data_IF_363985152328
#
_entry.id   IF_363985152328
#
_cell.length_a   1.000
_cell.length_b   1.000
_cell.length_c   1.000
_cell.angle_alpha   90.00
_cell.angle_beta   90.00
_cell.angle_gamma   90.00
#
_symmetry.space_group_name_H-M   'P 1'
#
loop_
_entity.id
_entity.type
_entity.pdbx_description
1 polymer ?
#
# COMPACT_ATOMS: atom_id res chain seq x y z
N UNK A 1 -20.11 -25.71 1.88
CA UNK A 1 -20.47 -26.63 3.06
C UNK A 1 -19.71 -27.84 2.87
N UNK A 2 -19.38 -28.34 1.64
CA UNK A 2 -18.50 -29.40 1.09
C UNK A 2 -16.87 -29.32 1.14
N UNK A 3 -16.67 -28.21 0.74
CA UNK A 3 -15.46 -27.84 0.98
C UNK A 3 -14.94 -27.53 2.13
N UNK A 4 -15.46 -26.76 3.03
CA UNK A 4 -15.14 -26.41 4.37
C UNK A 4 -15.15 -27.47 5.77
N UNK A 5 -16.14 -28.66 4.89
CA UNK A 5 -15.38 -30.19 6.00
C UNK A 5 -14.36 -30.77 5.08
N UNK A 6 -14.28 -30.76 4.01
CA UNK A 6 -13.24 -31.46 3.60
C UNK A 6 -11.88 -30.68 4.19
N UNK A 7 -11.90 -29.00 4.06
CA UNK A 7 -10.72 -28.63 4.77
C UNK A 7 -10.23 -28.96 6.33
N UNK A 8 -11.07 -29.32 6.69
CA UNK A 8 -11.01 -29.17 8.63
C UNK A 8 -10.42 -30.92 8.45
N UNK A 9 -10.24 -32.00 7.81
CA UNK A 9 -10.17 -33.07 7.54
C UNK A 9 -9.03 -33.51 6.84
N UNK A 10 -8.11 -33.64 7.32
CA UNK A 10 -6.50 -34.11 6.76
C UNK A 10 -6.38 -34.66 5.30
N UNK A 11 -7.25 -34.07 4.31
CA UNK A 11 -6.97 -35.06 3.05
C UNK A 11 -6.45 -34.08 1.93
N UNK A 12 -6.07 -34.27 0.99
CA UNK A 12 -4.98 -33.94 0.12
C UNK A 12 -4.74 -32.38 -0.07
N UNK A 13 -6.19 -31.72 -0.08
CA UNK A 13 -6.25 -30.41 -0.45
C UNK A 13 -6.86 -29.43 0.49
N UNK A 14 -6.96 -30.01 2.19
CA UNK A 14 -7.52 -29.86 3.15
C UNK A 14 -7.38 -28.30 4.01
N UNK A 15 -5.36 -28.51 3.74
CA UNK A 15 -4.83 -26.50 4.26
C UNK A 15 -5.00 -25.79 3.58
N UNK A 16 -4.99 -26.59 2.32
CA UNK A 16 -5.37 -24.85 1.18
C UNK A 16 -6.66 -24.21 1.17
N UNK A 17 -7.81 -25.25 1.28
CA UNK A 17 -9.09 -24.94 1.20
C UNK A 17 -9.37 -23.79 2.78
N UNK A 18 -8.65 -24.54 3.52
CA UNK A 18 -9.12 -23.71 5.11
C UNK A 18 -8.67 -22.94 5.10
N UNK A 19 -7.37 -22.13 4.29
CA UNK A 19 -6.57 -20.97 4.23
C UNK A 19 -7.37 -19.98 3.16
N UNK A 20 -8.02 -20.55 2.52
CA UNK A 20 -8.78 -19.70 1.34
C UNK A 20 -9.94 -19.84 2.12
N UNK A 21 -10.49 -20.45 2.30
CA UNK A 21 -12.04 -20.07 3.14
C UNK A 21 -12.34 -19.25 4.61
N UNK A 22 -10.75 -19.04 5.17
CA UNK A 22 -10.68 -18.17 6.17
C UNK A 22 -9.82 -16.63 5.71
N UNK A 23 -9.69 -16.77 4.60
CA UNK A 23 -9.23 -15.25 4.38
C UNK A 23 -10.58 -14.67 3.66
N UNK A 24 -11.39 -15.29 2.98
CA UNK A 24 -12.35 -15.00 2.16
C UNK A 24 -13.40 -14.65 2.96
N UNK A 25 -13.41 -15.11 4.74
CA UNK A 25 -14.21 -14.50 5.63
C UNK A 25 -13.75 -13.56 6.25
N UNK A 26 -12.42 -13.25 6.11
CA UNK A 26 -12.06 -12.00 7.14
C UNK A 26 -12.15 -11.05 5.97
N UNK A 27 -11.34 -11.08 4.67
CA UNK A 27 -11.92 -9.90 3.66
C UNK A 27 -13.63 -9.26 3.69
N UNK A 28 -14.69 -10.30 3.86
CA UNK A 28 -16.09 -10.01 3.53
C UNK A 28 -16.05 -9.40 5.27
N UNK A 29 -15.10 -9.35 6.22
CA UNK A 29 -15.37 -8.61 7.27
C UNK A 29 -16.55 -9.76 8.61
N UNK A 30 -16.60 -11.20 7.88
CA UNK A 30 -16.54 -12.19 8.88
C UNK A 30 -16.00 -12.77 9.60
N UNK A 31 -15.16 -11.59 10.69
CA UNK A 31 -14.56 -12.14 11.60
C UNK A 31 -15.32 -13.13 12.46
N UNK A 32 -16.41 -13.08 13.09
CA UNK A 32 -16.95 -14.45 13.94
C UNK A 32 -17.03 -15.64 13.02
N UNK A 33 -17.05 -16.14 12.45
CA UNK A 33 -16.80 -16.82 10.86
C UNK A 33 -15.41 -17.38 10.74
N UNK A 34 -14.52 -16.48 10.08
CA UNK A 34 -13.10 -17.14 10.32
C UNK A 34 -12.45 -17.71 11.72
N UNK A 35 -12.88 -16.83 12.98
CA UNK A 35 -12.81 -17.33 14.28
C UNK A 35 -13.22 -19.00 14.64
N UNK A 36 -14.83 -19.11 14.20
CA UNK A 36 -15.45 -20.34 14.36
C UNK A 36 -14.47 -21.66 13.43
N UNK A 37 -14.15 -21.03 12.18
CA UNK A 37 -13.30 -21.86 11.34
C UNK A 37 -11.88 -22.65 11.95
N UNK A 38 -10.84 -21.52 12.43
CA UNK A 38 -10.15 -21.83 12.80
C UNK A 38 -10.41 -22.87 14.30
N UNK A 39 -11.10 -22.28 15.01
CA UNK A 39 -11.95 -23.39 15.90
C UNK A 39 -11.74 -24.85 15.81
N UNK A 40 -12.71 -24.75 14.78
CA UNK A 40 -12.83 -26.21 14.62
C UNK A 40 -12.14 -26.80 13.61
N UNK A 41 -11.60 -26.13 13.16
CA UNK A 41 -9.84 -27.22 12.52
C UNK A 41 -8.85 -27.37 13.81
N UNK A 42 -8.50 -26.42 14.54
CA UNK A 42 -8.42 -26.99 15.69
C UNK A 42 -8.92 -28.34 16.33
N UNK A 43 -9.98 -28.33 16.38
CA UNK A 43 -10.80 -29.41 17.02
C UNK A 43 -10.35 -30.99 16.30
N UNK A 44 -10.32 -30.89 15.30
CA UNK A 44 -9.56 -31.69 14.49
C UNK A 44 -7.68 -32.06 14.60
N UNK A 45 -7.79 -30.89 14.43
CA UNK A 45 -5.79 -30.94 14.49
C UNK A 45 -5.31 -29.87 15.51
N UNK A 46 -4.91 -30.41 16.66
CA UNK A 46 -5.15 -29.61 18.28
C UNK A 46 -4.06 -28.33 18.05
N UNK A 47 -2.94 -28.71 17.64
CA UNK A 47 -1.36 -28.25 16.88
C UNK A 47 -1.24 -27.62 15.60
N UNK A 48 -2.30 -27.21 15.09
CA UNK A 48 -2.66 -26.90 14.00
C UNK A 48 -2.40 -25.41 13.76
N UNK A 49 -0.50 -25.09 13.30
CA UNK A 49 0.39 -23.58 13.48
C UNK A 49 -0.70 -22.80 12.80
N UNK A 50 -0.79 -22.83 11.65
CA UNK A 50 -1.45 -21.48 10.74
C UNK A 50 -2.88 -21.91 11.33
N UNK A 51 -3.98 -22.34 11.76
CA UNK A 51 -5.19 -22.25 12.26
C UNK A 51 -4.73 -21.62 13.74
N UNK A 52 -3.69 -21.79 14.09
CA UNK A 52 -3.43 -21.03 15.52
C UNK A 52 -3.06 -19.55 15.64
N UNK A 53 -1.67 -19.79 14.50
CA UNK A 53 -1.12 -18.16 13.84
C UNK A 53 -2.67 -17.00 13.48
N UNK A 54 -3.57 -17.83 12.43
CA UNK A 54 -4.70 -17.22 12.12
C UNK A 54 -5.49 -16.48 13.49
N UNK A 55 -6.22 -18.05 14.72
CA UNK A 55 -6.54 -17.70 15.68
C UNK A 55 -6.33 -16.49 16.42
N UNK A 56 -4.85 -16.45 16.74
CA UNK A 56 -3.96 -15.42 17.53
C UNK A 56 -4.45 -13.86 16.71
N UNK A 57 -4.27 -14.02 15.39
CA UNK A 57 -4.04 -12.32 14.82
C UNK A 57 -6.33 -12.15 14.49
N UNK A 58 -7.19 -12.78 14.89
CA UNK A 58 -8.60 -12.43 14.57
C UNK A 58 -8.44 -11.87 16.14
N UNK A 59 -7.58 -12.23 17.44
CA UNK A 59 -8.44 -12.40 18.34
C UNK A 59 -7.62 -11.17 18.77
N UNK A 60 -6.48 -10.64 18.59
CA UNK A 60 -6.10 -9.34 18.48
C UNK A 60 -6.54 -8.29 17.95
N UNK A 61 -7.02 -8.73 16.48
CA UNK A 61 -8.39 -7.73 15.86
C UNK A 61 -9.37 -7.38 16.27
N UNK A 62 -9.62 -7.90 17.17
CA UNK A 62 -10.71 -8.21 17.89
C UNK A 62 -10.54 -7.33 19.51
N UNK A 63 -8.96 -6.86 19.36
CA UNK A 63 -8.65 -6.89 21.00
C UNK A 63 -8.44 -7.29 22.39
N UNK A 64 -8.72 -8.60 22.02
CA UNK A 64 -8.66 -10.06 22.77
C UNK A 64 -6.98 -10.69 23.38
N UNK A 65 -6.13 -8.88 23.61
CA UNK A 65 -5.00 -9.42 23.69
C UNK A 65 -4.60 -10.92 24.68
N UNK A 66 -5.37 -10.76 25.72
CA UNK A 66 -4.62 -11.94 26.79
C UNK A 66 -5.05 -12.90 25.59
N UNK A 67 -6.24 -13.17 25.37
CA UNK A 67 -6.62 -14.58 24.86
C UNK A 67 -5.75 -15.13 23.47
N UNK A 68 -5.32 -14.07 23.04
CA UNK A 68 -4.20 -13.55 21.72
C UNK A 68 -2.57 -14.42 22.07
N UNK A 69 -2.80 -13.79 23.20
CA UNK A 69 -1.08 -14.59 23.83
C UNK A 69 -1.02 -15.71 24.07
N UNK A 70 -2.16 -16.28 24.29
CA UNK A 70 -2.16 -17.81 25.15
C UNK A 70 -2.22 -18.64 23.90
N UNK A 71 -2.80 -18.39 23.01
CA UNK A 71 -2.61 -18.99 21.50
C UNK A 71 -1.57 -18.75 20.78
N UNK A 72 -0.27 -17.74 20.68
CA UNK A 72 0.94 -17.38 20.66
C UNK A 72 1.69 -18.51 21.05
N UNK A 73 1.20 -18.72 22.53
CA UNK A 73 2.23 -19.49 23.13
C UNK A 73 1.86 -20.61 22.99
N UNK A 74 1.04 -20.97 22.69
CA UNK A 74 0.44 -22.67 21.81
C UNK A 74 1.69 -22.41 20.66
N UNK A 75 1.68 -21.71 19.33
CA UNK A 75 2.49 -21.26 18.60
C UNK A 75 3.75 -21.91 18.80
N UNK A 76 4.30 -21.17 19.62
CA UNK A 76 5.96 -21.49 20.73
C UNK A 76 5.91 -22.84 20.75
N UNK A 77 5.10 -23.52 21.18
CA UNK A 77 5.59 -25.16 21.78
C UNK A 77 5.41 -25.44 20.61
N UNK A 78 4.53 -25.31 19.42
CA UNK A 78 4.71 -26.55 18.26
C UNK A 78 5.74 -26.04 17.28
N UNK A 79 6.69 -25.05 17.37
CA UNK A 79 7.70 -24.78 16.77
C UNK A 79 8.94 -25.15 17.85
N UNK A 80 8.83 -25.21 18.77
CA UNK A 80 9.89 -25.58 20.02
C UNK A 80 11.10 -24.36 20.22
N UNK A 81 9.99 -23.52 19.95
CA UNK A 81 11.15 -22.08 20.90
C UNK A 81 10.30 -22.10 22.28
N UNK A 82 11.23 -21.45 23.10
CA UNK A 82 11.13 -21.25 24.80
C UNK A 82 10.96 -20.28 24.66
N UNK A 83 10.24 -19.00 24.65
CA UNK A 83 9.76 -17.52 24.79
C UNK A 83 10.48 -16.71 24.56
N UNK A 84 10.89 -16.76 23.57
CA UNK A 84 11.76 -15.83 22.53
C UNK A 84 10.50 -14.73 22.00
N UNK A 85 9.53 -15.60 21.33
CA UNK A 85 8.64 -14.57 20.58
C UNK A 85 7.55 -13.34 21.35
N UNK A 86 7.65 -13.66 22.43
CA UNK A 86 6.68 -12.85 23.28
C UNK A 86 6.70 -11.58 22.83
N UNK A 87 7.44 -10.77 23.54
CA UNK A 87 7.45 -9.18 23.37
C UNK A 87 7.90 -8.75 22.06
N UNK A 88 8.60 -9.23 21.27
CA UNK A 88 8.58 -8.56 19.78
C UNK A 88 7.66 -8.87 19.05
N UNK A 89 7.45 -10.19 19.03
CA UNK A 89 6.32 -10.41 18.15
C UNK A 89 4.81 -10.19 18.68
N UNK A 90 4.76 -10.22 19.93
CA UNK A 90 3.14 -9.52 20.39
C UNK A 90 3.28 -8.18 20.09
N UNK A 91 4.62 -7.40 20.36
CA UNK A 91 4.42 -5.59 20.18
C UNK A 91 4.28 -5.42 18.49
N UNK A 92 4.99 -6.29 17.50
CA UNK A 92 4.95 -6.60 16.39
C UNK A 92 3.10 -6.69 15.99
N UNK A 93 2.85 -7.52 16.63
CA UNK A 93 1.60 -7.62 16.21
C UNK A 93 0.40 -6.63 16.77
N UNK A 94 0.52 -6.47 17.65
CA UNK A 94 -0.10 -5.41 18.40
C UNK A 94 -0.13 -4.38 17.52
N UNK A 95 1.17 -4.04 17.26
CA UNK A 95 1.32 -2.56 16.27
C UNK A 95 0.43 -3.01 15.17
N UNK A 96 0.35 -4.34 14.28
CA UNK A 96 -0.36 -4.57 12.90
C UNK A 96 -1.60 -4.46 13.67
N UNK A 97 -2.25 -4.90 14.44
CA UNK A 97 -3.71 -5.31 14.68
C UNK A 97 -4.08 -3.44 14.84
N UNK A 98 -3.52 -2.85 15.81
CA UNK A 98 -4.33 -1.01 15.83
C UNK A 98 -3.76 -0.27 14.67
N UNK A 99 -3.17 -0.89 13.52
CA UNK A 99 -2.93 -0.45 12.28
C UNK A 99 -4.20 -0.52 11.39
N UNK A 100 -4.60 -2.20 11.16
CA UNK A 100 -5.91 -3.19 11.02
C UNK A 100 -7.11 -2.13 11.70
N UNK A 101 -7.08 -2.02 12.94
CA UNK A 101 -8.01 -1.21 13.80
C UNK A 101 -8.02 0.54 13.46
N UNK A 102 -7.30 0.81 11.96
CA UNK A 102 -7.55 2.32 11.76
C UNK A 102 -6.84 2.60 12.81
N UNK A 103 -6.17 2.38 13.66
CA UNK A 103 -5.14 3.04 14.70
C UNK A 103 -3.85 3.42 14.10
N UNK A 104 -3.15 5.27 14.44
CA UNK A 104 -2.04 5.76 13.33
C UNK A 104 -1.24 5.25 14.39
N UNK A 105 -0.14 4.35 14.43
CA UNK A 105 1.00 4.15 15.70
C UNK A 105 2.22 4.55 14.92
N UNK A 106 3.44 4.94 15.53
CA UNK A 106 4.96 4.76 15.41
C UNK A 106 5.39 3.75 16.45
N UNK A 107 6.90 3.79 16.40
CA UNK A 107 7.61 3.18 16.73
C UNK A 107 9.02 3.49 16.70
N UNK A 108 9.68 3.53 17.98
CA UNK A 108 11.65 3.57 17.73
C UNK A 108 12.07 2.18 17.87
N UNK A 109 13.01 1.96 16.54
CA UNK A 109 14.02 1.23 16.47
C UNK A 109 15.55 1.74 16.94
N UNK A 110 15.77 0.93 17.89
CA UNK A 110 17.66 0.97 18.08
C UNK A 110 18.20 0.13 17.47
N UNK A 111 19.46 0.28 16.51
CA UNK A 111 20.61 -0.53 16.09
C UNK A 111 20.27 -1.31 15.44
N UNK A 112 19.72 -0.57 14.01
CA UNK A 112 18.79 -1.50 12.77
C UNK A 112 19.52 -0.86 11.61
N UNK A 113 19.72 -1.87 10.68
CA UNK A 113 19.98 -1.81 9.57
C UNK A 113 18.72 -1.71 8.35
N UNK A 114 18.99 -0.70 7.62
CA UNK A 114 17.91 0.32 6.48
C UNK A 114 18.66 -0.42 5.21
N UNK A 115 17.81 -1.32 4.64
CA UNK A 115 18.39 -1.77 2.94
C UNK A 115 17.71 -0.75 2.20
N UNK A 116 18.33 0.63 1.17
CA UNK A 116 17.15 1.25 0.41
C UNK A 116 17.01 0.79 -0.69
N UNK A 117 17.73 -0.69 -1.36
CA UNK A 117 16.56 -0.92 -2.65
C UNK A 117 15.31 -1.05 -2.51
N UNK A 118 14.99 -1.52 -1.68
CA UNK A 118 12.93 -1.60 -1.68
C UNK A 118 12.88 -1.19 0.21
N UNK A 119 13.62 -0.50 0.90
CA UNK A 119 13.54 0.45 1.99
C UNK A 119 12.93 -0.81 3.31
N UNK A 120 13.89 -1.63 3.14
CA UNK A 120 13.58 -3.15 4.05
C UNK A 120 14.80 -2.79 5.97
N UNK A 121 13.89 -2.32 6.55
CA UNK A 121 14.66 -2.40 8.11
C UNK A 121 14.78 -4.15 8.85
N UNK A 122 15.79 -4.12 9.06
CA UNK A 122 16.39 -5.05 9.98
C UNK A 122 17.28 -4.94 10.66
N UNK A 123 16.95 -5.95 11.63
CA UNK A 123 17.71 -6.15 12.87
C UNK A 123 18.37 -7.69 13.20
N UNK A 124 19.24 -7.89 13.63
CA UNK A 124 19.93 -9.33 13.99
C UNK A 124 19.34 -10.66 12.97
N UNK A 125 19.11 -10.49 11.46
CA UNK A 125 18.32 -10.95 10.29
C UNK A 125 16.68 -11.13 10.25
N UNK A 126 16.44 -9.99 11.03
CA UNK A 126 14.76 -9.87 11.38
C UNK A 126 14.25 -8.47 10.52
N UNK A 127 13.43 -9.15 9.58
CA UNK A 127 12.57 -7.83 8.65
C UNK A 127 11.36 -7.59 9.58
N UNK A 128 11.52 -5.96 10.00
CA UNK A 128 10.60 -4.92 10.54
C UNK A 128 9.46 -4.30 10.04
N UNK A 129 9.58 -4.26 8.69
CA UNK A 129 8.65 -3.61 7.68
C UNK A 129 7.12 -4.31 7.69
N UNK A 130 5.90 -3.58 8.35
CA UNK A 130 4.72 -4.08 7.15
C UNK A 130 4.69 -4.80 6.09
N UNK A 131 5.83 -3.56 5.27
CA UNK A 131 5.55 -3.43 3.97
C UNK A 131 6.34 -4.30 2.73
N UNK A 132 7.10 -5.46 3.49
CA UNK A 132 8.36 -6.06 2.31
C UNK A 132 7.34 -7.35 1.76
N UNK A 133 6.75 -7.21 0.56
CA UNK A 133 6.55 -8.54 -0.05
C UNK A 133 7.93 -9.42 -0.01
N UNK A 134 7.46 -10.60 0.46
CA UNK A 134 8.84 -12.03 0.55
C UNK A 134 9.73 -11.66 -1.10
N UNK A 135 8.90 -11.49 -2.20
CA UNK A 135 9.36 -11.41 -3.41
C UNK A 135 10.34 -10.23 -3.98
N UNK A 136 10.14 -9.28 -3.05
CA UNK A 136 11.08 -8.00 -3.01
C UNK A 136 12.39 -8.41 -2.34
N UNK A 137 12.06 -9.38 -1.24
CA UNK A 137 13.68 -9.03 -0.30
C UNK A 137 14.32 -10.25 -1.48
N UNK A 138 13.83 -11.38 -2.62
CA UNK A 138 14.57 -12.36 -3.14
C UNK A 138 14.89 -11.97 -4.54
N UNK A 139 14.80 -10.18 -5.21
CA UNK A 139 14.88 -9.83 -6.09
C UNK A 139 16.00 -9.02 -5.86
N UNK A 140 16.03 -8.08 -4.45
CA UNK A 140 17.52 -7.23 -4.00
C UNK A 140 19.03 -8.13 -3.98
N UNK A 141 19.47 -6.81 -4.70
CA UNK A 141 20.67 -7.78 -5.06
C UNK A 141 21.57 -7.31 -4.02
N UNK A 142 21.07 -7.07 -2.90
CA UNK A 142 22.00 -7.00 -1.51
C UNK A 142 21.27 -7.91 -0.31
N UNK A 143 20.05 -8.27 -0.50
CA UNK A 143 19.58 -9.08 0.40
C UNK A 143 19.86 -10.80 0.04
N UNK A 144 20.75 -11.55 0.43
CA UNK A 144 20.81 -13.03 0.37
C UNK A 144 19.71 -13.19 1.23
N UNK A 145 18.25 -13.63 1.28
CA UNK A 145 17.57 -14.19 2.05
C UNK A 145 16.97 -15.70 2.08
N UNK A 146 17.04 -16.40 2.95
CA UNK A 146 16.36 -17.90 2.74
C UNK A 146 15.04 -17.84 3.68
N UNK A 147 13.86 -17.93 2.90
CA UNK A 147 12.48 -18.11 4.19
C UNK A 147 13.42 -19.83 4.92
N UNK A 148 12.73 -19.43 6.13
CA UNK A 148 12.72 -20.38 6.79
C UNK A 148 12.12 -21.75 6.11
N UNK A 149 12.08 -22.70 6.98
CA UNK A 149 11.59 -23.80 6.05
C UNK A 149 10.01 -23.69 6.30
N UNK A 150 9.22 -23.09 7.24
CA UNK A 150 8.13 -23.35 8.13
C UNK A 150 7.29 -21.77 6.78
N UNK A 151 7.91 -21.03 6.17
CA UNK A 151 8.13 -19.94 5.27
C UNK A 151 7.84 -18.15 6.13
N UNK A 152 7.58 -18.59 7.73
CA UNK A 152 7.27 -17.38 8.28
C UNK A 152 8.01 -16.34 8.85
N UNK A 153 9.79 -17.23 8.46
CA UNK A 153 11.10 -16.13 8.72
C UNK A 153 11.47 -16.39 7.55
N UNK A 154 12.05 -14.55 7.09
CA UNK A 154 12.80 -14.42 6.56
C UNK A 154 14.43 -13.86 7.45
N UNK A 155 15.15 -14.94 7.14
CA UNK A 155 16.71 -14.62 7.18
C UNK A 155 17.29 -14.27 6.06
N UNK A 156 17.81 -12.92 6.14
CA UNK A 156 18.66 -12.17 5.21
C UNK A 156 19.65 -11.61 5.83
N UNK A 157 20.71 -11.94 4.99
CA UNK A 157 22.02 -11.19 5.70
C UNK A 157 22.23 -9.82 4.54
N UNK A 158 22.50 -8.55 5.06
CA UNK A 158 22.70 -7.52 5.11
C UNK A 158 24.46 -7.03 4.38
N UNK A 159 24.74 -6.99 3.15
CA UNK A 159 26.13 -6.60 3.15
C UNK A 159 26.61 -5.13 4.53
N UNK A 160 28.12 -5.07 4.53
CA UNK A 160 27.96 -3.83 5.85
C UNK A 160 27.69 -2.85 5.14
N UNK A 161 27.06 -2.00 6.08
CA UNK A 161 26.51 -0.82 6.24
C UNK A 161 27.75 0.10 5.27
N UNK A 162 26.86 0.88 4.69
CA UNK A 162 27.73 2.32 3.97
C UNK A 162 27.40 3.45 4.58
N UNK A 163 26.92 3.47 5.13
CA UNK A 163 26.48 4.34 6.18
C UNK A 163 25.88 4.27 7.75
N UNK A 164 26.81 5.15 8.65
CA UNK A 164 26.16 5.23 9.72
C UNK A 164 25.85 6.57 10.41
N UNK A 165 24.39 6.18 11.10
CA UNK A 165 23.47 7.18 11.26
C UNK A 165 23.68 7.20 13.06
N UNK A 166 24.49 7.97 13.40
CA UNK A 166 24.66 7.94 14.86
C UNK A 166 23.29 8.90 15.44
N UNK A 167 22.62 9.77 14.80
CA UNK A 167 21.44 10.71 15.25
C UNK A 167 20.16 10.07 14.99
N UNK A 168 19.13 10.39 16.05
CA UNK A 168 18.09 9.75 15.89
C UNK A 168 17.47 10.53 14.22
N UNK A 169 16.57 9.71 13.30
CA UNK A 169 16.03 10.24 12.16
C UNK A 169 14.35 9.68 11.91
N UNK A 170 13.53 9.72 11.07
CA UNK A 170 12.49 9.86 10.67
C UNK A 170 12.89 8.92 9.60
N UNK A 171 12.26 7.31 9.94
CA UNK A 171 11.91 7.11 7.98
C UNK A 171 11.02 7.27 7.29
N UNK A 172 11.11 8.02 6.11
CA UNK A 172 10.40 8.44 5.05
C UNK A 172 10.27 7.02 4.17
N UNK A 173 11.91 6.75 3.18
CA UNK A 173 12.10 6.29 2.18
C UNK A 173 12.23 7.18 1.04
N UNK A 174 12.07 6.17 -0.27
CA UNK A 174 12.22 6.70 -1.99
C UNK A 174 11.89 5.81 -2.32
N UNK A 175 10.35 5.62 -2.36
CA UNK A 175 9.69 4.84 -3.74
C UNK A 175 9.90 5.35 -4.63
N UNK A 176 10.32 4.71 -5.90
CA UNK A 176 10.15 6.02 -7.66
C UNK A 176 8.93 5.93 -8.04
N UNK A 177 7.87 5.08 -7.68
CA UNK A 177 6.50 4.66 -7.98
C UNK A 177 5.88 6.31 -7.43
N UNK A 178 4.94 7.31 -8.04
CA UNK A 178 4.55 8.03 -7.65
C UNK A 178 3.29 7.76 -6.59
N UNK A 179 2.62 6.66 -6.95
CA UNK A 179 1.26 6.23 -6.11
C UNK A 179 2.47 5.48 -4.99
N UNK A 180 3.23 4.66 -4.97
CA UNK A 180 3.99 4.15 -3.69
C UNK A 180 4.46 5.55 -3.06
N UNK A 181 4.81 6.44 -3.67
CA UNK A 181 5.45 7.03 -2.65
C UNK A 181 4.50 8.27 -1.85
N UNK A 182 3.09 8.27 -2.45
CA UNK A 182 2.25 8.96 -1.53
C UNK A 182 1.72 7.81 -0.64
N UNK A 183 1.23 6.78 -0.74
CA UNK A 183 0.65 5.92 -0.03
C UNK A 183 1.57 5.51 1.31
N UNK A 184 2.61 4.67 0.89
CA UNK A 184 3.94 4.22 1.77
C UNK A 184 4.11 4.98 2.46
N UNK A 185 5.03 6.62 1.54
CA UNK A 185 6.15 7.77 2.50
C UNK A 185 5.36 8.54 2.54
N UNK A 186 4.78 9.31 2.12
CA UNK A 186 3.90 10.71 2.47
C UNK A 186 2.31 10.47 3.83
N UNK A 187 1.47 9.62 2.90
CA UNK A 187 0.49 9.44 4.25
C UNK A 187 0.76 9.49 5.26
N UNK A 188 1.91 8.04 5.58
CA UNK A 188 2.23 7.58 7.19
C UNK A 188 3.22 9.06 7.90
N UNK A 189 3.02 9.80 7.69
CA UNK A 189 4.17 11.09 7.88
C UNK A 189 2.82 12.18 8.55
N UNK A 190 1.64 11.69 8.50
CA UNK A 190 0.25 12.34 9.34
C UNK A 190 -0.09 11.72 10.92
N UNK A 191 0.68 10.35 10.82
CA UNK A 191 0.52 9.68 12.49
C UNK A 191 1.82 10.56 12.74
N UNK A 192 2.83 11.06 12.45
CA UNK A 192 3.93 11.85 13.00
C UNK A 192 3.66 13.34 13.74
N UNK A 193 3.07 14.06 12.53
CA UNK A 193 2.55 15.35 12.50
C UNK A 193 1.78 15.37 13.55
N UNK A 194 0.85 14.38 14.22
CA UNK A 194 -0.66 14.47 14.89
C UNK A 194 0.13 14.18 16.85
N UNK A 195 1.36 13.49 16.16
CA UNK A 195 2.32 13.50 17.78
C UNK A 195 3.11 14.39 18.04
N UNK A 196 3.37 15.75 17.28
CA UNK A 196 4.33 16.93 16.86
C UNK A 196 5.39 16.55 16.66
N UNK A 197 5.88 14.88 16.26
CA UNK A 197 6.95 14.51 16.08
C UNK A 197 7.57 14.71 14.29
N UNK A 198 7.05 15.22 14.07
CA UNK A 198 7.40 15.61 12.31
C UNK A 198 8.90 16.08 11.80
N UNK A 199 8.74 17.15 12.49
CA UNK A 199 10.09 18.21 12.70
C UNK A 199 10.81 18.03 13.35
N UNK A 200 11.28 16.87 14.13
CA UNK A 200 11.96 16.80 15.28
C UNK A 200 13.13 15.91 15.25
N UNK A 201 13.39 15.50 14.31
CA UNK A 201 14.01 14.87 13.33
C UNK A 201 14.54 15.02 12.09
N UNK A 202 15.65 14.67 11.59
CA UNK A 202 15.40 15.03 10.24
C UNK A 202 14.70 13.44 9.56
N UNK A 203 14.70 13.72 8.34
CA UNK A 203 14.08 12.56 7.98
C UNK A 203 15.29 11.85 6.88
N UNK A 204 15.15 10.59 6.80
CA UNK A 204 15.85 9.42 6.27
C UNK A 204 15.08 9.57 4.75
N UNK A 205 15.72 9.80 3.69
CA UNK A 205 15.47 9.70 2.18
C UNK A 205 16.58 9.07 1.35
N UNK A 206 16.05 9.01 0.15
CA UNK A 206 17.01 8.79 -1.10
C UNK A 206 17.84 10.41 -1.35
N UNK A 207 19.58 9.61 -1.87
CA UNK A 207 19.85 10.72 -2.17
C UNK A 207 19.83 11.58 -3.39
N UNK A 208 18.98 10.32 -4.41
CA UNK A 208 18.73 10.99 -5.85
C UNK A 208 17.03 11.22 -6.09
N UNK A 209 16.42 12.08 -4.92
CA UNK A 209 15.07 12.11 -5.30
C UNK A 209 14.47 12.91 -6.30
N UNK A 210 13.52 12.26 -7.44
CA UNK A 210 12.83 12.85 -8.24
C UNK A 210 11.93 13.81 -7.40
N UNK A 211 12.13 15.10 -8.82
CA UNK A 211 11.36 16.05 -8.89
C UNK A 211 10.10 16.38 -8.45
N UNK A 212 9.48 15.32 -7.95
CA UNK A 212 7.74 15.51 -7.27
C UNK A 212 7.90 15.10 -6.28
N UNK A 213 8.84 14.07 -5.45
CA UNK A 213 9.48 13.88 -4.27
C UNK A 213 10.16 14.75 -3.62
N UNK A 214 11.05 15.75 -4.51
CA UNK A 214 11.40 17.21 -3.67
C UNK A 214 10.20 17.94 -3.36
N UNK A 215 9.21 18.45 -4.57
CA UNK A 215 8.88 19.18 -4.65
C UNK A 215 7.58 18.77 -3.15
N UNK A 216 7.27 17.49 -2.92
CA UNK A 216 6.35 16.78 -1.57
C UNK A 216 7.37 17.56 -0.71
N UNK A 217 8.64 17.31 -0.45
CA UNK A 217 8.84 17.48 1.15
C UNK A 217 8.93 19.03 1.07
N UNK A 218 9.05 19.53 0.26
CA UNK A 218 9.17 21.31 0.17
C UNK A 218 7.76 21.48 0.42
N UNK A 219 6.77 21.14 0.02
CA UNK A 219 5.46 21.46 0.45
C UNK A 219 5.21 21.20 1.43
N UNK A 220 5.48 20.20 2.07
CA UNK A 220 5.68 19.30 3.76
C UNK A 220 6.20 20.81 4.32
N UNK A 221 7.05 21.29 4.27
CA UNK A 221 8.18 22.33 4.82
C UNK A 221 8.82 21.88 5.42
N UNK A 222 9.41 20.68 4.84
CA UNK A 222 10.93 19.98 5.40
C UNK A 222 12.04 20.68 4.96
N UNK A 223 13.38 20.86 5.21
CA UNK A 223 14.30 21.82 4.69
C UNK A 223 15.10 20.59 4.23
N UNK A 224 15.96 21.12 3.10
CA UNK A 224 17.34 19.78 3.14
C UNK A 224 18.02 19.94 3.83
N UNK A 225 18.53 20.62 4.73
CA UNK A 225 19.62 20.51 5.73
C UNK A 225 18.67 19.52 6.74
N UNK A 226 17.71 19.16 6.70
CA UNK A 226 16.98 18.43 8.00
C UNK A 226 16.73 17.17 6.96
N UNK A 227 17.32 16.62 6.28
CA UNK A 227 16.92 15.48 5.57
C UNK A 227 18.45 14.54 5.41
N UNK A 228 18.85 13.51 6.29
CA UNK A 228 19.62 12.28 5.41
C UNK A 228 19.86 11.38 4.90
N UNK A 229 20.48 11.66 3.65
CA UNK A 229 20.18 11.46 2.64
C UNK A 229 20.84 10.14 2.45
N UNK A 230 20.61 8.85 2.16
CA UNK A 230 21.39 7.65 1.52
C UNK A 230 21.81 7.13 0.22
N UNK A 231 22.27 6.77 -0.29
CA UNK A 231 22.52 6.11 -2.03
C UNK A 231 21.57 4.98 -1.81
N UNK A 232 20.99 5.21 -3.24
CA UNK A 232 20.31 3.79 -3.83
C UNK A 232 21.29 2.68 -3.61
N UNK A 233 20.18 1.17 -3.60
CA UNK A 233 21.13 0.10 -3.50
C UNK A 233 21.69 -0.17 -2.32
N UNK A 234 22.19 0.70 -0.80
CA UNK A 234 23.22 0.62 -0.05
C UNK A 234 21.94 0.42 0.96
N UNK A 235 23.16 0.09 2.12
CA UNK A 235 22.82 -0.26 3.48
C UNK A 235 23.25 1.06 4.34
N UNK A 236 22.26 0.92 5.20
CA UNK A 236 22.72 2.50 6.13
C UNK A 236 22.11 1.71 7.65
N UNK A 237 23.15 2.05 8.64
CA UNK A 237 23.03 2.07 10.08
C UNK A 237 22.47 2.64 10.95
N UNK A 238 21.32 2.64 11.35
CA UNK A 238 20.90 3.53 11.66
C UNK A 238 20.93 3.49 13.46
N UNK A 239 21.24 4.35 14.44
CA UNK A 239 21.48 3.90 15.88
C UNK A 239 19.95 4.41 16.34
N UNK A 240 18.66 5.02 16.09
CA UNK A 240 18.31 5.17 15.96
C UNK A 240 16.96 5.86 15.16
N UNK A 241 15.96 5.07 14.84
CA UNK A 241 14.90 5.14 13.96
C UNK A 241 13.40 5.15 14.37
N UNK A 242 12.80 6.45 13.81
CA UNK A 242 11.62 6.63 14.48
C UNK A 242 10.65 5.81 12.96
N UNK A 243 9.81 4.86 13.24
CA UNK A 243 9.19 4.64 12.15
C UNK A 243 7.63 4.32 12.32
N UNK A 244 7.00 5.82 11.34
CA UNK A 244 5.14 5.41 11.29
C UNK A 244 5.01 4.50 10.22
N UNK A 245 4.09 3.79 11.02
CA UNK A 245 3.37 2.66 10.06
C UNK A 245 2.95 3.00 9.13
N UNK A 246 2.36 1.87 7.88
CA UNK A 246 1.85 1.97 7.02
C UNK A 246 0.45 2.16 7.19
N UNK A 247 -0.52 3.20 6.22
CA UNK A 247 -2.12 3.10 7.00
C UNK A 247 -2.11 1.88 5.55
N UNK A 248 -2.59 0.96 6.28
CA UNK A 248 -3.08 -0.26 5.59
C UNK A 248 -4.93 0.11 5.64
N UNK A 249 -5.37 0.40 6.81
CA UNK A 249 -6.59 0.33 6.70
C UNK A 249 -7.36 1.61 5.55
N UNK A 250 -8.75 1.28 5.52
CA UNK A 250 -9.34 2.31 4.72
C UNK A 250 -9.35 3.51 6.11
N UNK A 251 -9.90 3.24 6.77
CA UNK A 251 -9.79 4.32 7.89
C UNK A 251 -8.66 5.54 7.94
N UNK A 252 -7.22 4.28 7.85
CA UNK A 252 -6.25 5.15 8.23
C UNK A 252 -5.64 6.24 7.29
N UNK A 253 -6.11 4.94 6.27
CA UNK A 253 -5.50 5.95 4.33
C UNK A 253 -6.62 7.39 4.64
N UNK A 254 -8.27 7.23 4.81
CA UNK A 254 -8.46 8.29 4.90
C UNK A 254 -8.15 9.48 5.57
N UNK A 255 -7.40 9.24 7.21
CA UNK A 255 -6.95 10.07 8.02
C UNK A 255 -5.90 10.66 7.45
N UNK A 256 -4.87 9.75 6.40
CA UNK A 256 -3.90 10.42 6.02
C UNK A 256 -4.05 11.14 4.94
N UNK A 257 -5.22 11.09 3.98
CA UNK A 257 -5.92 12.00 2.93
C UNK A 257 -6.54 13.26 3.66
N UNK A 258 -6.67 13.08 4.48
CA UNK A 258 -7.82 14.19 5.19
C UNK A 258 -6.47 15.21 5.28
N UNK A 259 -5.38 14.64 6.14
CA UNK A 259 -4.24 15.71 6.90
C UNK A 259 -3.29 15.97 5.66
N UNK A 260 -2.97 15.32 4.62
CA UNK A 260 -2.31 15.86 3.19
C UNK A 260 -3.54 17.22 2.76
N UNK A 261 -5.03 16.73 2.55
CA UNK A 261 -5.49 17.68 2.14
C UNK A 261 -5.62 19.20 3.00
N UNK A 262 -5.46 18.80 4.41
CA UNK A 262 -5.66 20.11 5.24
C UNK A 262 -4.15 20.88 4.59
N UNK A 263 -2.80 20.43 5.04
CA UNK A 263 -1.74 20.39 4.57
C UNK A 263 -1.78 21.63 3.65
N UNK A 264 -2.36 20.54 1.82
CA UNK A 264 -2.37 21.44 0.93
C UNK A 264 -3.58 22.14 1.00
N UNK A 265 -4.50 22.95 1.74
CA UNK A 265 -5.62 23.30 1.71
C UNK A 265 -5.32 24.68 0.58
N UNK A 266 -4.33 25.25 1.07
CA UNK A 266 -4.31 26.73 0.33
C UNK A 266 -3.88 26.38 -1.48
N UNK A 267 -3.46 25.02 -1.74
CA UNK A 267 -3.65 24.45 -3.32
C UNK A 267 -4.61 24.25 -4.03
N UNK A 268 -5.66 23.92 -2.93
CA UNK A 268 -7.00 23.00 -3.31
C UNK A 268 -7.94 24.65 -3.88
N UNK A 269 -8.33 23.88 -5.23
CA UNK A 269 -9.79 24.77 -5.33
C UNK A 269 -11.06 24.50 -4.79
N UNK A 270 -11.84 25.60 -4.46
CA UNK A 270 -12.82 25.41 -3.31
C UNK A 270 -14.23 24.27 -4.23
N UNK A 271 -14.59 23.23 -3.64
CA UNK A 271 -15.56 22.58 -4.31
C UNK A 271 -16.22 22.85 -5.30
N UNK A 272 -16.80 24.43 -5.07
CA UNK A 272 -17.91 24.95 -5.99
C UNK A 272 -16.95 25.39 -7.65
N UNK A 273 -15.77 25.48 -7.65
CA UNK A 273 -15.08 25.61 -8.53
C UNK A 273 -14.63 24.37 -9.26
N UNK A 274 -15.19 23.06 -9.11
CA UNK A 274 -14.54 21.87 -9.32
C UNK A 274 -15.62 21.67 -10.86
N UNK A 275 -15.14 22.20 -12.13
CA UNK A 275 -16.00 22.44 -13.00
C UNK A 275 -15.16 21.34 -14.19
N UNK A 276 -14.15 21.05 -13.78
CA UNK A 276 -13.41 20.76 -14.84
C UNK A 276 -13.31 19.27 -15.33
N UNK A 277 -13.49 18.91 -16.68
CA UNK A 277 -13.30 17.31 -16.84
C UNK A 277 -11.92 16.68 -17.56
N UNK A 278 -11.28 15.59 -17.30
CA UNK A 278 -9.77 15.73 -16.97
C UNK A 278 -9.83 14.10 -17.76
N UNK A 279 -9.24 14.06 -19.18
CA UNK A 279 -8.54 12.92 -19.25
C UNK A 279 -7.38 13.14 -18.95
N UNK A 280 -7.11 12.06 -18.20
CA UNK A 280 -5.52 11.91 -17.15
C UNK A 280 -4.29 11.05 -19.01
N UNK A 281 -3.47 11.58 -19.71
CA UNK A 281 -2.90 10.98 -20.53
C UNK A 281 -1.65 9.85 -19.78
N UNK A 282 -1.28 8.93 -20.63
CA UNK A 282 -0.05 8.26 -20.05
C UNK A 282 0.79 8.65 -21.07
N UNK A 283 1.00 9.18 -22.32
CA UNK A 283 2.32 9.44 -22.61
C UNK A 283 3.40 9.44 -22.60
N UNK A 284 3.77 9.97 -20.95
CA UNK A 284 4.71 10.28 -20.32
C UNK A 284 5.28 8.80 -20.14
N UNK A 285 4.24 7.89 -19.93
CA UNK A 285 4.98 6.05 -19.75
C UNK A 285 4.54 5.31 -21.25
N UNK A 286 5.90 4.37 -20.88
CA UNK A 286 5.81 3.07 -22.03
C UNK A 286 4.99 1.89 -21.11
N UNK A 287 4.69 2.05 -20.33
CA UNK A 287 3.83 0.41 -20.17
C UNK A 287 2.26 1.22 -19.34
N UNK A 288 1.17 -0.19 -20.00
CA UNK A 288 0.10 0.14 -19.60
C UNK A 288 -0.26 1.24 -20.39
N UNK A 289 -0.15 1.54 -21.78
CA UNK A 289 -0.13 3.02 -22.52
C UNK A 289 -1.89 2.22 -23.01
N UNK A 290 -2.34 3.61 -23.63
CA UNK A 290 -3.80 3.38 -24.03
C UNK A 290 -3.44 3.47 -24.92
N UNK A 291 -3.39 2.82 -26.44
CA UNK A 291 -3.17 2.49 -27.89
C UNK A 291 -3.79 3.75 -28.67
N UNK A 292 -5.67 3.98 -27.97
CA UNK A 292 -6.42 5.03 -28.72
C UNK A 292 -6.55 6.04 -27.97
N UNK A 293 -5.36 6.68 -27.02
CA UNK A 293 -6.15 7.80 -26.52
C UNK A 293 -6.29 8.78 -27.34
N UNK A 294 -5.84 9.28 -28.48
CA UNK A 294 -5.97 10.02 -29.29
C UNK A 294 -7.71 9.77 -29.66
N UNK A 295 -7.81 8.90 -30.44
CA UNK A 295 -9.24 8.86 -30.48
C UNK A 295 -10.33 8.84 -29.42
N UNK A 296 -10.11 8.33 -28.14
CA UNK A 296 -11.02 8.75 -26.91
C UNK A 296 -10.49 10.68 -26.83
N UNK A 297 -9.64 11.57 -27.10
CA UNK A 297 -9.94 12.26 -26.73
C UNK A 297 -10.59 13.21 -27.40
N UNK A 298 -10.75 12.89 -29.24
CA UNK A 298 -11.37 13.62 -30.28
C UNK A 298 -12.83 13.20 -29.44
N UNK A 299 -13.21 12.27 -29.39
CA UNK A 299 -14.57 12.01 -28.92
C UNK A 299 -15.22 12.57 -27.21
N UNK A 300 -14.56 13.28 -26.28
CA UNK A 300 -14.53 13.58 -25.38
C UNK A 300 -14.11 15.26 -25.36
N UNK A 301 -13.76 15.65 -25.94
CA UNK A 301 -12.92 17.29 -26.60
C UNK A 301 -14.57 17.87 -26.83
N UNK A 302 -15.63 17.46 -27.37
CA UNK A 302 -16.69 18.00 -27.54
C UNK A 302 -17.70 18.21 -26.54
N UNK A 303 -17.71 16.95 -25.27
CA UNK A 303 -17.98 17.02 -23.56
C UNK A 303 -17.12 17.82 -22.88
N UNK A 304 -16.18 18.86 -23.58
CA UNK A 304 -15.21 19.76 -22.90
C UNK A 304 -14.55 19.34 -22.03
N UNK A 305 -13.89 18.06 -21.93
CA UNK A 305 -12.24 17.78 -21.40
C UNK A 305 -11.27 18.06 -22.18
N UNK A 306 -10.95 18.32 -21.18
CA UNK A 306 -8.97 18.73 -21.45
C UNK A 306 -8.20 17.82 -20.84
N UNK A 307 -7.39 17.19 -21.87
CA UNK A 307 -6.42 16.10 -21.63
C UNK A 307 -5.19 16.89 -20.95
N UNK A 308 -4.66 16.53 -19.74
CA UNK A 308 -3.51 16.39 -18.87
C UNK A 308 -2.21 15.24 -19.08
N UNK A 309 -1.26 15.79 -18.97
CA UNK A 309 0.13 14.76 -18.88
C UNK A 309 0.94 15.30 -17.60
N UNK A 310 0.06 14.28 -16.29
CA UNK A 310 0.99 14.44 -15.49
C UNK A 310 2.86 14.82 -15.14
N UNK A 311 3.38 13.85 -15.66
CA UNK A 311 4.74 14.24 -15.63
C UNK A 311 5.02 15.32 -16.56
N UNK A 312 4.76 15.91 -17.16
CA UNK A 312 4.84 17.35 -17.42
C UNK A 312 4.37 18.42 -16.77
N UNK A 313 3.87 18.00 -15.56
CA UNK A 313 3.20 19.10 -14.20
C UNK A 313 4.14 19.03 -13.14
N UNK A 314 4.27 20.38 -12.53
CA UNK A 314 4.63 20.25 -11.42
C UNK A 314 3.60 19.51 -10.41
N UNK A 315 3.52 19.40 -8.94
CA UNK A 315 3.13 18.79 -7.85
C UNK A 315 2.15 19.80 -7.74
N UNK A 316 2.00 20.87 -7.43
CA UNK A 316 1.53 22.22 -7.27
C UNK A 316 0.42 22.00 -8.50
N UNK A 317 0.70 21.97 -9.60
CA UNK A 317 -0.27 22.21 -11.35
C UNK A 317 -1.50 20.86 -10.98
N UNK A 318 -0.62 19.82 -10.82
CA UNK A 318 -1.18 18.50 -10.39
C UNK A 318 -2.26 18.58 -9.36
N UNK A 319 -2.14 19.07 -8.23
CA UNK A 319 -2.84 19.23 -7.41
C UNK A 319 -4.03 20.03 -7.49
N UNK A 320 -3.76 21.29 -8.30
CA UNK A 320 -4.95 22.53 -8.61
C UNK A 320 -5.85 21.99 -9.65
N UNK A 321 -4.64 20.77 -10.53
CA UNK A 321 -5.91 20.56 -11.70
C UNK A 321 -6.71 19.40 -11.62
N UNK A 322 -6.11 18.78 -10.32
CA UNK A 322 -7.27 17.45 -9.45
C UNK A 322 -8.08 18.06 -8.70
N UNK A 323 -7.91 19.22 -8.24
CA UNK A 323 -8.99 19.50 -6.89
C UNK A 323 -10.02 20.34 -7.91
N UNK A 324 -9.69 21.06 -8.77
CA UNK A 324 -10.66 21.63 -9.85
C UNK A 324 -11.33 20.67 -10.60
N UNK A 325 -11.19 19.30 -10.17
CA UNK A 325 -11.96 18.31 -11.64
C UNK A 325 -13.51 17.81 -11.21
N UNK A 326 -14.47 18.11 -12.35
CA UNK A 326 -15.82 17.13 -11.59
C UNK A 326 -15.72 15.84 -12.45
N UNK A 327 -15.22 15.41 -13.12
CA UNK A 327 -14.84 14.05 -14.13
C UNK A 327 -13.34 13.62 -14.39
N UNK A 328 -13.14 13.02 -14.10
CA UNK A 328 -12.11 12.40 -14.50
C UNK A 328 -11.57 11.18 -14.81
N UNK A 329 -11.36 11.34 -16.26
CA UNK A 329 -10.96 9.62 -17.22
C UNK A 329 -9.55 9.32 -16.86
N UNK A 330 -9.29 8.12 -16.42
CA UNK A 330 -8.02 8.24 -16.70
C UNK A 330 -7.89 6.62 -16.95
N UNK A 331 -6.50 6.54 -17.55
CA UNK A 331 -6.23 4.42 -17.28
C UNK A 331 -5.54 4.21 -15.84
N UNK A 332 -5.59 3.28 -15.98
CA UNK A 332 -5.20 2.63 -14.44
C UNK A 332 -3.51 2.59 -14.08
N UNK A 333 -3.20 3.67 -13.30
CA UNK A 333 -2.32 4.18 -12.77
C UNK A 333 -1.66 5.46 -11.89
N UNK A 334 0.02 5.21 -11.57
CA UNK A 334 0.06 5.86 -10.76
C UNK A 334 -0.50 7.12 -10.67
N UNK A 335 -0.23 7.94 -11.51
CA UNK A 335 -1.09 9.51 -11.48
C UNK A 335 -2.49 9.55 -11.23
N UNK A 336 -3.74 8.38 -11.37
CA UNK A 336 -4.20 8.43 -10.64
C UNK A 336 -4.50 8.69 -9.49
N UNK A 337 -3.80 8.28 -8.37
CA UNK A 337 -3.39 8.43 -7.45
C UNK A 337 -4.06 9.88 -6.99
N UNK A 338 -3.77 11.30 -7.50
CA UNK A 338 -3.81 12.55 -7.64
C UNK A 338 -5.42 12.69 -7.04
N UNK A 339 -6.67 12.00 -7.71
CA UNK A 339 -8.04 12.05 -7.59
C UNK A 339 -8.08 11.98 -5.65
N UNK A 340 -7.11 11.50 -4.56
CA UNK A 340 -7.32 11.70 -3.08
C UNK A 340 -7.13 13.53 -3.03
N UNK A 341 -6.74 14.26 -4.10
CA UNK A 341 -6.80 15.72 -3.86
C UNK A 341 -8.27 16.67 -4.38
N UNK A 342 -8.48 15.51 -5.14
CA UNK A 342 -10.01 16.23 -6.24
C UNK A 342 -11.36 16.24 -4.97
N UNK A 343 -12.26 17.08 -5.01
CA UNK A 343 -13.58 16.56 -4.55
C UNK A 343 -14.22 15.38 -4.06
N UNK A 344 -15.01 14.76 -3.22
CA UNK A 344 -15.93 14.00 -3.14
C UNK A 344 -17.10 13.65 -3.78
N UNK A 345 -17.31 14.41 -4.48
CA UNK A 345 -19.05 15.10 -5.91
C UNK A 345 -17.78 14.60 -7.13
N UNK A 346 -16.22 14.40 -7.08
CA UNK A 346 -15.42 14.24 -8.93
C UNK A 346 -16.17 12.52 -9.14
N UNK A 347 -16.64 12.42 -9.86
CA UNK A 347 -16.73 11.10 -10.60
C UNK A 347 -15.24 10.78 -11.58
N UNK A 348 -14.86 9.54 -11.07
CA UNK A 348 -13.72 8.84 -11.81
C UNK A 348 -14.31 7.95 -12.62
N UNK A 349 -13.47 7.83 -13.79
CA UNK A 349 -13.49 6.70 -14.85
C UNK A 349 -12.69 6.03 -15.27
N UNK A 350 -12.40 5.02 -14.65
CA UNK A 350 -10.96 4.49 -14.49
C UNK A 350 -11.24 3.20 -15.55
N UNK A 351 -9.99 3.15 -16.39
CA UNK A 351 -9.60 2.54 -17.57
C UNK A 351 -8.98 1.59 -17.60
N UNK A 352 -9.13 0.40 -17.29
CA UNK A 352 -8.19 -0.69 -17.03
C UNK A 352 -8.00 -2.43 -18.30
N UNK A 353 -7.00 -2.28 -18.31
CA UNK A 353 -7.35 -3.87 -19.09
C UNK A 353 -7.62 -5.21 -17.93
N UNK A 354 -8.30 -6.33 -18.92
CA UNK A 354 -8.49 -7.06 -18.00
C UNK A 354 -7.33 -8.14 -17.35
N UNK A 355 -6.07 -7.99 -17.80
CA UNK A 355 -4.57 -7.87 -17.00
C UNK A 355 -4.67 -7.94 -15.36
N UNK A 356 -5.18 -6.28 -15.46
CA UNK A 356 -4.95 -5.56 -13.88
C UNK A 356 -6.38 -5.72 -13.65
N UNK A 357 -7.28 -5.95 -14.05
CA UNK A 357 -8.91 -5.38 -13.77
C UNK A 357 -8.95 -5.83 -12.11
N UNK A 358 -8.49 -6.97 -11.64
CA UNK A 358 -8.05 -7.46 -10.10
C UNK A 358 -6.92 -6.33 -9.46
N UNK A 359 -6.82 -5.84 -9.71
CA UNK A 359 -6.20 -4.52 -9.09
C UNK A 359 -7.22 -3.43 -8.24
N UNK A 360 -7.50 -3.56 -7.09
CA UNK A 360 -8.50 -2.61 -6.47
C UNK A 360 -8.03 -1.43 -5.76
N UNK A 361 -6.96 -1.01 -6.19
CA UNK A 361 -6.67 0.04 -5.50
C UNK A 361 -7.13 1.17 -5.36
N UNK A 362 -7.72 1.58 -6.79
CA UNK A 362 -8.59 3.25 -7.00
C UNK A 362 -9.66 3.11 -6.39
N UNK A 363 -10.22 1.69 -6.67
CA UNK A 363 -11.93 1.99 -6.27
C UNK A 363 -11.67 1.20 -4.73
N UNK A 364 -10.84 1.04 -3.85
CA UNK A 364 -10.14 1.31 -2.60
C UNK A 364 -10.15 2.64 -2.11
N UNK A 365 -9.50 3.46 -2.80
CA UNK A 365 -8.88 4.63 -2.80
C UNK A 365 -10.71 5.65 -2.98
N UNK A 366 -11.25 5.73 -4.38
CA UNK A 366 -12.43 6.33 -4.40
C UNK A 366 -13.65 5.73 -3.38
N UNK A 367 -13.95 4.41 -2.24
CA UNK A 367 -14.14 3.89 -1.48
C UNK A 367 -13.90 4.93 -0.25
N UNK A 368 -12.67 5.21 0.17
CA UNK A 368 -12.18 5.80 1.32
C UNK A 368 -12.29 7.28 0.97
N UNK A 369 -12.27 7.38 0.04
CA UNK A 369 -12.66 9.34 -0.23
C UNK A 369 -13.75 9.22 -0.67
N UNK A 370 -14.77 8.51 -0.79
CA UNK A 370 -15.95 8.93 -1.41
C UNK A 370 -16.94 9.61 -2.25
N UNK A 371 -15.68 8.76 -3.58
CA UNK A 371 -16.01 9.70 -4.86
C UNK A 371 -16.53 8.41 -5.61
N UNK A 372 -17.31 8.62 -6.43
CA UNK A 372 -18.00 7.74 -7.19
C UNK A 372 -17.03 7.54 -8.26
N UNK A 373 -16.95 6.07 -8.82
CA UNK A 373 -15.77 5.66 -9.43
C UNK A 373 -16.61 4.41 -10.43
N UNK A 374 -16.48 4.07 -11.74
CA UNK A 374 -16.94 3.39 -12.79
C UNK A 374 -15.71 3.07 -13.53
N UNK A 375 -15.37 1.60 -13.28
CA UNK A 375 -14.10 1.24 -14.15
C UNK A 375 -15.24 0.66 -15.71
N UNK A 376 -14.13 0.89 -16.48
CA UNK A 376 -14.33 0.39 -17.49
C UNK A 376 -13.27 -0.88 -18.44
N UNK A 377 -13.52 -1.99 -18.38
CA UNK A 377 -12.21 -3.18 -18.65
C UNK A 377 -11.91 -2.63 -19.83
N UNK A 378 -11.12 -3.46 -20.82
CA UNK A 378 -10.88 -3.36 -22.27
C UNK A 378 -11.26 -4.62 -22.55
N UNK A 379 -11.42 -4.77 -23.97
CA UNK A 379 -11.71 -6.53 -24.32
C UNK A 379 -10.66 -7.09 -24.93
N UNK A 380 -9.47 -6.92 -24.80
CA UNK A 380 -8.50 -6.52 -25.09
C UNK A 380 -7.86 -7.73 -24.28
N UNK A 381 -7.36 -9.37 -24.68
CA UNK A 381 -6.38 -9.96 -23.67
C UNK A 381 -5.03 -10.55 -24.08
N UNK A 382 -4.19 -9.32 -23.23
CA UNK A 382 -3.29 -9.20 -23.65
C UNK A 382 -2.13 -10.56 -23.81
N UNK A 383 -2.15 -11.07 -24.28
CA UNK A 383 -1.28 -12.36 -24.01
C UNK A 383 0.06 -12.38 -24.88
N UNK A 384 1.09 -12.15 -24.19
CA UNK A 384 2.78 -12.09 -24.64
C UNK A 384 3.23 -13.49 -23.96
N UNK A 385 3.39 -14.41 -24.97
CA UNK A 385 4.49 -15.67 -24.92
C UNK A 385 3.21 -16.87 -24.13
N UNK A 386 1.83 -16.71 -24.17
CA UNK A 386 1.19 -17.01 -23.06
C UNK A 386 1.06 -16.99 -21.91
N UNK A 387 1.45 -15.77 -21.66
CA UNK A 387 1.10 -15.05 -19.97
C UNK A 387 0.89 -13.79 -20.08
N UNK A 388 -0.42 -13.98 -19.37
CA UNK A 388 -0.80 -12.62 -19.08
C UNK A 388 0.25 -11.56 -18.15
N UNK A 389 0.38 -10.76 -19.25
CA UNK A 389 1.24 -9.07 -18.88
C UNK A 389 0.98 -7.89 -18.52
N UNK A 390 0.92 -7.67 -17.14
CA UNK A 390 0.29 -6.43 -16.81
C UNK A 390 1.13 -5.39 -17.30
N UNK A 391 1.75 -4.94 -17.58
CA UNK A 391 2.17 -4.03 -18.53
C UNK A 391 2.05 -3.87 -19.81
N UNK A 392 1.27 -4.76 -20.53
CA UNK A 392 1.26 -4.36 -21.74
C UNK A 392 0.07 -3.30 -22.30
N UNK A 393 0.35 -2.76 -23.50
CA UNK A 393 -0.60 -1.70 -23.54
C UNK A 393 -2.09 -2.24 -24.16
N UNK A 394 -3.28 -1.37 -23.72
CA UNK A 394 -4.62 -1.78 -24.23
C UNK A 394 -5.23 -0.64 -25.11
N UNK A 395 -6.31 -1.03 -25.87
CA UNK A 395 -7.45 -0.44 -26.06
C UNK A 395 -8.79 -0.10 -25.71
N UNK A 396 -9.37 0.48 -25.69
CA UNK A 396 -10.68 0.62 -24.61
C UNK A 396 -11.67 1.00 -25.79
N UNK A 397 -12.85 0.61 -25.68
CA UNK A 397 -14.02 0.80 -26.32
C UNK A 397 -14.30 2.59 -25.94
N UNK A 398 -14.08 3.62 -26.79
CA UNK A 398 -14.34 4.86 -27.17
C UNK A 398 -15.76 5.23 -26.51
N UNK A 399 -16.93 4.04 -27.32
CA UNK A 399 -17.84 4.17 -27.06
C UNK A 399 -18.87 4.36 -25.50
N UNK A 400 -17.97 3.73 -25.16
CA UNK A 400 -18.43 3.04 -23.61
C UNK A 400 -17.83 4.42 -22.45
N UNK A 401 -16.85 4.47 -22.84
CA UNK A 401 -16.09 5.44 -22.25
C UNK A 401 -17.23 6.68 -22.47
N UNK A 402 -18.19 7.03 -23.39
CA UNK A 402 -18.61 8.57 -24.01
C UNK A 402 -19.68 8.35 -23.22
N UNK A 403 -20.02 7.26 -23.24
CA UNK A 403 -21.52 6.86 -22.74
C UNK A 403 -21.71 6.58 -20.81
N UNK A 404 -20.75 6.81 -20.45
CA UNK A 404 -20.45 6.54 -19.19
C UNK A 404 -19.84 7.77 -18.25
N UNK A 405 -19.75 8.43 -19.39
CA UNK A 405 -19.07 9.94 -18.99
C UNK A 405 -20.52 10.80 -19.68
N UNK A 406 -21.56 10.30 -20.65
CA UNK A 406 -22.57 11.38 -20.57
C UNK A 406 -23.67 11.18 -19.39
N UNK A 407 -23.45 9.56 -18.84
CA UNK A 407 -24.51 9.47 -17.58
C UNK A 407 -24.24 10.20 -15.96
N UNK A 408 -22.78 11.01 -16.26
CA UNK A 408 -22.49 11.57 -14.73
C UNK A 408 -21.97 13.27 -15.16
N UNK A 409 -22.61 13.43 -16.74
CA UNK A 409 -22.92 15.09 -17.07
C UNK A 409 -24.38 15.52 -16.41
#
# INVERSE_FOLDING_TARGET
MIVARLSLTHRVDGPAAFHLIVDLAIERGEQARAERLCHARLGVIREDRDALLRLGHLLLDDGRIAEAVVIFQRVDAVEGRRGVVTAAFLKQHLDIARARRGESYYRWLDNVQVETSYWTIMRDGIVYNDDVHAKNLYTSPFVRGRVSADGTTIVATLPHPEYEIADACIFVGGDDNYSHWLFRNVLKLATLDRAGLLYRYPWLVNSDLRSYQNEFIQLLGQRPEQLVKVGRHAVASCKRLLVPALHTSDQAIGRGVQWMRERFAHLLAAPAQATHRLLVSRRDVTRRSLLNEDELFEALAPLGFVRIVPGELSVVQQIAAFSSARIIVAAHGAALTNMLFAPRETAIVELTSTAIEHMSLFRKLARTTQQPIVTITSDDYPLVAGEIEINTPFRIDTRRVVRAVEDLI
#
